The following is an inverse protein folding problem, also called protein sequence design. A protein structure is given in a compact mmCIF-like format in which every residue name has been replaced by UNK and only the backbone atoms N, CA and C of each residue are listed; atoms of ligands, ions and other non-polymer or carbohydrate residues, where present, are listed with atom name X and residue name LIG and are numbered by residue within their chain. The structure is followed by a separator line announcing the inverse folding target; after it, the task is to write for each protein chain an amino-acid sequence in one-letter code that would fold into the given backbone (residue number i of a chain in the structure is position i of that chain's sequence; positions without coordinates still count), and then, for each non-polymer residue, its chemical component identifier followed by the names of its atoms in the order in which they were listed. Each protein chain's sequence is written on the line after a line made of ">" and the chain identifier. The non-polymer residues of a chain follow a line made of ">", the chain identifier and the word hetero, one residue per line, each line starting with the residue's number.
data_IF_345241450934
#
_entry.id   IF_345241450934
#
_cell.length_a   1.000
_cell.length_b   1.000
_cell.length_c   1.000
_cell.angle_alpha   90.00
_cell.angle_beta   90.00
_cell.angle_gamma   90.00
#
_symmetry.space_group_name_H-M   'P 1'
#
loop_
_entity.id
_entity.type
_entity.pdbx_description
1 polymer ?
#
# COMPACT_ATOMS: atom_id res chain seq x y z
N UNK A 1 14.19 -27.04 9.97
CA UNK A 1 12.47 -26.39 10.11
C UNK A 1 12.59 -25.36 10.97
N UNK A 2 12.14 -24.13 9.93
CA UNK A 2 12.37 -22.60 10.95
C UNK A 2 11.60 -21.70 9.50
N UNK A 3 9.98 -21.70 10.11
CA UNK A 3 8.98 -20.70 10.03
C UNK A 3 9.43 -19.66 10.41
N UNK A 4 10.56 -18.91 9.77
CA UNK A 4 10.77 -17.43 10.24
C UNK A 4 9.43 -16.59 9.57
N UNK A 5 8.63 -16.63 9.08
CA UNK A 5 7.93 -15.71 8.12
C UNK A 5 7.15 -14.80 8.60
N UNK A 6 6.41 -14.77 9.20
CA UNK A 6 5.44 -14.62 10.50
C UNK A 6 4.95 -13.56 10.70
N UNK A 7 6.31 -12.83 11.56
CA UNK A 7 6.44 -11.52 12.38
C UNK A 7 6.42 -10.23 11.90
N UNK A 8 6.59 -10.57 10.61
CA UNK A 8 6.32 -8.84 10.16
C UNK A 8 5.43 -8.66 9.82
N UNK A 9 4.08 -9.17 10.09
CA UNK A 9 2.80 -8.89 9.58
C UNK A 9 1.26 -8.39 10.05
N UNK A 10 2.16 -9.07 11.56
CA UNK A 10 1.00 -9.08 12.96
C UNK A 10 0.53 -7.34 13.02
N UNK A 11 1.68 -6.29 13.13
CA UNK A 11 0.83 -4.97 13.16
C UNK A 11 -0.02 -4.94 12.12
N UNK A 12 0.14 -5.38 10.78
CA UNK A 12 -0.66 -4.66 9.70
C UNK A 12 -2.45 -5.01 9.66
N UNK A 13 -2.05 -6.30 10.21
CA UNK A 13 -3.35 -7.16 10.59
C UNK A 13 -4.47 -6.46 11.29
N UNK A 14 -3.68 -5.85 12.66
CA UNK A 14 -4.64 -4.98 13.25
C UNK A 14 -5.94 -3.78 12.73
N UNK A 15 -5.35 -3.02 11.37
CA UNK A 15 -5.64 -2.35 11.03
C UNK A 15 -6.72 -2.81 9.64
N UNK A 16 -6.49 -3.82 8.85
CA UNK A 16 -6.91 -4.35 8.09
C UNK A 16 -8.07 -5.66 8.30
N UNK A 17 -8.65 -4.76 8.97
CA UNK A 17 -9.93 -5.88 9.24
C UNK A 17 -10.66 -6.41 8.08
N UNK A 18 -10.01 -6.06 6.44
CA UNK A 18 -10.63 -6.46 5.44
C UNK A 18 -9.93 -8.02 5.23
N UNK A 19 -9.09 -8.52 5.83
CA UNK A 19 -8.49 -10.12 5.35
C UNK A 19 -8.20 -10.87 6.74
N UNK A 20 -8.97 -11.78 6.87
CA UNK A 20 -8.35 -12.51 7.99
C UNK A 20 -6.74 -13.32 7.58
N UNK A 21 -6.41 -12.83 8.56
CA UNK A 21 -4.50 -13.31 8.14
C UNK A 21 -4.52 -14.75 8.18
N UNK A 22 -5.31 -15.77 8.70
CA UNK A 22 -5.75 -17.15 8.26
C UNK A 22 -5.74 -17.45 6.85
N UNK A 23 -6.68 -17.00 6.36
CA UNK A 23 -7.32 -17.18 5.43
C UNK A 23 -6.42 -16.54 4.08
N UNK A 24 -5.46 -15.79 4.54
CA UNK A 24 -4.10 -15.49 3.33
C UNK A 24 -3.74 -16.65 2.39
N UNK A 25 -4.06 -16.72 1.21
CA UNK A 25 -3.27 -17.35 0.36
C UNK A 25 -2.31 -16.84 -0.87
N UNK A 26 -2.12 -15.59 -0.25
CA UNK A 26 -0.71 -15.47 -0.82
C UNK A 26 -0.32 -14.06 -0.02
N UNK A 27 0.77 -14.19 -0.48
CA UNK A 27 1.95 -11.92 0.45
C UNK A 27 2.69 -12.07 -0.41
N UNK A 28 3.02 -10.69 -1.13
CA UNK A 28 4.40 -10.73 -1.72
C UNK A 28 4.82 -9.19 -0.98
N UNK A 29 5.62 -8.74 -0.27
CA UNK A 29 6.05 -7.06 -1.08
C UNK A 29 7.65 -7.23 -1.41
N UNK A 30 7.56 -5.48 -1.60
CA UNK A 30 8.52 -4.55 -2.24
C UNK A 30 8.69 -3.56 -1.70
N UNK A 31 10.19 -3.44 -1.14
CA UNK A 31 10.84 -2.78 -1.22
C UNK A 31 10.97 -1.20 -1.93
N UNK A 32 10.56 -0.37 -2.16
CA UNK A 32 10.73 1.44 -2.85
C UNK A 32 11.74 2.03 -2.03
N UNK A 33 12.53 2.50 -3.17
CA UNK A 33 13.77 3.68 -2.84
C UNK A 33 13.04 5.08 -2.41
N UNK A 34 13.07 5.48 -2.27
CA UNK A 34 12.56 7.01 -1.78
C UNK A 34 12.86 7.97 -3.17
N UNK A 35 12.09 7.65 -4.34
CA UNK A 35 12.54 8.50 -5.33
C UNK A 35 10.93 7.95 -6.18
N UNK A 36 11.20 9.19 -6.81
CA UNK A 36 9.26 9.23 -7.76
C UNK A 36 9.58 7.64 -9.10
N UNK A 37 10.33 7.53 -9.19
CA UNK A 37 10.75 6.50 -10.45
C UNK A 37 10.63 4.96 -9.61
N UNK A 38 10.40 4.51 -8.59
CA UNK A 38 10.12 3.73 -7.99
C UNK A 38 8.45 3.64 -8.38
N UNK A 39 7.70 4.09 -8.39
CA UNK A 39 6.30 3.85 -9.03
C UNK A 39 6.03 3.18 -9.97
N UNK A 40 7.20 3.19 -11.29
CA UNK A 40 7.19 2.23 -12.16
C UNK A 40 7.14 0.99 -11.91
N UNK A 41 8.41 0.22 -10.58
CA UNK A 41 8.34 -0.62 -10.42
C UNK A 41 8.02 -0.71 -9.38
N UNK A 42 6.77 -0.81 -8.51
CA UNK A 42 5.57 -0.89 -7.80
C UNK A 42 4.73 -1.53 -9.17
N UNK A 43 3.98 -0.37 -10.01
CA UNK A 43 2.90 -0.97 -11.28
C UNK A 43 3.74 -2.57 -11.91
N UNK A 44 4.95 -2.29 -11.87
CA UNK A 44 5.42 -3.84 -12.82
C UNK A 44 5.54 -4.87 -11.70
N UNK A 45 5.58 -4.56 -10.87
CA UNK A 45 5.57 -5.78 -9.31
C UNK A 45 3.84 -6.13 -9.31
N UNK A 46 3.58 -5.21 -8.59
CA UNK A 46 1.94 -5.74 -8.97
C UNK A 46 1.26 -6.57 -9.93
N UNK A 47 1.40 -5.66 -11.11
CA UNK A 47 1.13 -6.15 -12.37
C UNK A 47 1.77 -7.71 -12.79
N UNK A 48 2.81 -8.00 -12.55
CA UNK A 48 3.28 -9.62 -12.31
C UNK A 48 2.91 -10.66 -11.23
N UNK A 49 2.77 -9.76 -9.87
CA UNK A 49 2.27 -10.16 -8.90
C UNK A 49 0.77 -10.70 -9.27
N UNK A 50 -0.54 -9.75 -9.93
CA UNK A 50 -1.76 -10.30 -10.18
C UNK A 50 -1.53 -11.61 -11.13
N UNK A 51 -0.54 -11.41 -12.49
CA UNK A 51 -0.42 -12.82 -13.18
C UNK A 51 -0.32 -13.96 -12.52
N UNK A 52 0.34 -13.87 -11.73
CA UNK A 52 1.32 -15.36 -11.22
C UNK A 52 0.04 -16.19 -10.24
N UNK A 53 -0.73 -14.74 -9.42
CA UNK A 53 -2.20 -15.28 -8.89
C UNK A 53 -3.43 -15.54 -10.16
N UNK A 54 -2.94 -15.25 -11.40
CA UNK A 54 -4.27 -15.93 -12.14
C UNK A 54 -5.58 -14.83 -12.20
N UNK A 55 -4.83 -13.85 -11.80
CA UNK A 55 -6.27 -12.73 -11.48
C UNK A 55 -5.96 -11.04 -12.78
N UNK A 56 -5.20 -11.29 -13.79
CA UNK A 56 -5.31 -10.33 -14.91
C UNK A 56 -6.21 -9.03 -14.64
N UNK A 57 -7.35 -9.65 -14.00
CA UNK A 57 -8.69 -9.09 -14.55
C UNK A 57 -8.81 -7.52 -13.91
N UNK A 58 -7.76 -7.43 -12.45
CA UNK A 58 -8.03 -6.06 -11.64
C UNK A 58 -6.84 -5.34 -11.85
N UNK A 59 -5.86 -5.82 -13.15
CA UNK A 59 -4.67 -5.31 -13.03
C UNK A 59 -4.35 -3.87 -13.51
N UNK A 60 -5.54 -3.35 -14.00
CA UNK A 60 -5.68 -1.91 -14.47
C UNK A 60 -5.88 -0.95 -13.14
N UNK A 61 -7.04 -1.58 -12.62
CA UNK A 61 -7.56 -1.02 -11.14
C UNK A 61 -6.64 -1.12 -10.07
N UNK A 62 -6.19 -1.78 -9.87
CA UNK A 62 -4.90 -2.39 -8.89
C UNK A 62 -3.96 -1.69 -9.09
N UNK A 63 -3.24 -1.45 -10.23
CA UNK A 63 -1.96 -0.55 -10.96
C UNK A 63 -2.28 0.69 -10.70
N UNK A 64 -3.06 1.40 -11.36
CA UNK A 64 -3.63 2.66 -10.72
C UNK A 64 -3.97 3.22 -8.95
N UNK A 65 -4.66 2.31 -8.30
CA UNK A 65 -4.42 2.82 -6.64
C UNK A 65 -2.93 2.41 -6.44
N UNK A 66 -2.70 1.74 -6.61
CA UNK A 66 -1.26 1.47 -6.35
C UNK A 66 0.03 2.46 -6.36
N UNK A 67 -0.25 3.17 -7.99
CA UNK A 67 0.68 3.98 -8.28
C UNK A 67 -0.07 5.36 -7.82
N UNK A 68 -1.31 5.64 -6.92
CA UNK A 68 -1.58 7.01 -6.14
C UNK A 68 -0.90 6.47 -4.46
N UNK A 69 -1.43 5.58 -4.63
CA UNK A 69 -0.96 4.98 -3.09
C UNK A 69 0.97 5.75 -2.74
N UNK A 70 1.69 4.58 -3.62
CA UNK A 70 3.10 5.00 -3.60
C UNK A 70 3.35 6.25 -4.05
N UNK A 71 3.17 6.95 -4.94
CA UNK A 71 3.50 8.47 -5.03
C UNK A 71 2.94 9.45 -3.65
N UNK A 72 2.04 8.93 -3.23
CA UNK A 72 1.27 9.43 -1.88
C UNK A 72 2.62 9.51 -0.56
N UNK A 73 2.99 8.16 -0.45
CA UNK A 73 4.16 7.68 0.33
C UNK A 73 5.36 8.14 -0.04
N UNK A 74 5.64 8.34 -1.16
CA UNK A 74 7.02 9.21 -1.62
C UNK A 74 6.94 10.22 -1.24
N UNK A 75 6.12 11.31 -1.67
CA UNK A 75 5.96 12.40 -1.44
C UNK A 75 6.42 12.87 -0.17
N UNK A 76 5.53 12.06 1.33
CA UNK A 76 6.15 12.16 2.42
C UNK A 76 7.09 11.76 2.52
N UNK A 77 7.86 10.39 1.99
CA UNK A 77 9.18 9.52 2.33
C UNK A 77 10.04 11.17 2.24
N UNK A 78 10.14 12.08 0.98
CA UNK A 78 10.91 12.77 0.57
C UNK A 78 11.58 13.95 1.05
N UNK A 79 9.49 14.41 1.81
CA UNK A 79 9.76 15.81 2.64
C UNK A 79 10.10 15.71 4.05
N UNK A 80 10.06 14.63 4.66
CA UNK A 80 10.23 13.87 6.00
C UNK A 80 11.54 13.31 6.54
N UNK A 81 12.91 13.50 5.78
CA UNK A 81 14.02 12.34 6.12
C UNK A 81 14.86 13.20 6.47
N UNK A 82 14.94 14.36 5.98
CA UNK A 82 16.57 15.26 5.62
C UNK A 82 16.77 16.04 7.19
N UNK A 83 15.79 15.79 8.22
CA UNK A 83 16.03 16.78 9.51
C UNK A 83 16.26 15.89 11.05
N UNK A 84 15.98 14.15 11.14
CA UNK A 84 16.31 13.71 11.88
C UNK A 84 17.38 12.88 12.07
N UNK A 85 18.64 13.17 10.73
CA UNK A 85 19.78 12.17 10.96
C UNK A 85 19.54 10.39 11.22
N UNK A 86 17.92 10.09 11.30
CA UNK A 86 18.00 8.59 11.45
C UNK A 86 17.95 7.70 10.08
N UNK A 87 18.24 6.63 9.47
CA UNK A 87 18.27 6.21 8.88
C UNK A 87 17.09 5.73 7.48
N UNK A 88 17.13 6.60 6.61
CA UNK A 88 16.14 6.61 5.42
C UNK A 88 15.71 5.19 5.18
N UNK A 89 14.17 5.01 6.08
CA UNK A 89 13.40 4.02 5.74
C UNK A 89 12.49 3.89 4.40
N UNK A 90 12.67 2.71 3.33
CA UNK A 90 12.20 2.48 2.12
C UNK A 90 10.54 2.30 2.63
N UNK A 91 9.71 2.81 1.44
CA UNK A 91 8.64 2.85 1.29
C UNK A 91 8.47 1.24 0.86
N UNK A 92 6.89 0.51 1.34
CA UNK A 92 7.36 -0.65 1.34
C UNK A 92 5.95 -0.94 0.77
N UNK A 93 5.87 -1.65 -0.38
CA UNK A 93 4.65 -2.03 -0.85
C UNK A 93 3.94 -3.69 -0.49
N UNK A 94 3.02 -3.69 -0.20
CA UNK A 94 2.45 -5.33 -0.02
C UNK A 94 1.35 -5.71 -0.87
N UNK A 95 1.26 -6.85 -1.70
CA UNK A 95 0.20 -7.27 -1.88
C UNK A 95 -0.57 -8.76 -1.02
N UNK A 96 -1.99 -8.92 -0.88
CA UNK A 96 -2.20 -10.15 0.22
C UNK A 96 -3.70 -10.39 -0.76
N UNK A 97 -3.75 -11.62 -0.77
CA UNK A 97 -4.48 -12.29 -1.27
C UNK A 97 -5.53 -13.23 -0.36
N UNK A 98 -6.84 -12.68 0.14
CA UNK A 98 -7.58 -13.61 0.46
C UNK A 98 -8.52 -14.67 -0.25
N UNK A 99 -9.37 -15.11 0.13
CA UNK A 99 -10.31 -16.00 -0.58
C UNK A 99 -11.01 -15.39 -1.99
N UNK A 100 -11.51 -13.78 -0.86
CA UNK A 100 -12.77 -13.50 -1.61
C UNK A 100 -12.23 -11.93 -1.89
N UNK A 101 -11.02 -11.50 -2.05
CA UNK A 101 -10.44 -10.28 -1.28
C UNK A 101 -9.20 -9.88 -1.84
N UNK A 102 -8.44 -8.94 -2.61
CA UNK A 102 -7.31 -8.39 -2.95
C UNK A 102 -6.76 -7.13 -1.80
N UNK A 103 -5.73 -7.22 -0.70
CA UNK A 103 -5.71 -6.15 -0.35
C UNK A 103 -4.43 -5.63 -1.20
N UNK A 104 -4.03 -4.23 -0.81
CA UNK A 104 -2.82 -3.57 -1.28
C UNK A 104 -2.37 -2.63 -0.23
N UNK A 105 -1.31 -2.48 0.58
CA UNK A 105 -0.92 -1.95 1.45
C UNK A 105 0.27 -1.10 1.53
N UNK A 106 0.68 0.11 1.71
CA UNK A 106 1.57 0.68 1.50
C UNK A 106 2.21 1.43 2.86
N UNK A 107 3.05 0.78 3.33
CA UNK A 107 3.90 1.19 4.70
C UNK A 107 4.80 2.48 4.06
N UNK A 108 4.43 3.45 5.10
CA UNK A 108 5.78 4.58 4.62
C UNK A 108 6.30 5.41 5.90
N UNK A 109 7.32 5.88 6.39
CA UNK A 109 7.92 6.18 7.71
C UNK A 109 6.86 7.58 8.36
N UNK A 110 6.05 8.38 6.99
CA UNK A 110 5.63 9.48 7.66
C UNK A 110 4.14 8.96 8.56
N UNK A 111 4.68 10.08 9.55
CA UNK A 111 3.08 10.35 10.89
C UNK A 111 1.95 10.81 10.23
N UNK A 112 2.23 11.88 9.38
CA UNK A 112 1.15 12.17 8.72
C UNK A 112 0.47 11.89 8.06
N UNK A 113 -1.11 11.40 8.69
CA UNK A 113 -2.10 10.31 7.88
C UNK A 113 -2.50 10.86 5.98
N UNK A 114 -2.96 10.47 5.22
CA UNK A 114 -3.36 10.51 3.88
C UNK A 114 -4.86 11.99 4.36
N UNK A 115 -4.04 13.26 3.80
CA UNK A 115 -5.49 13.76 4.00
C UNK A 115 -6.03 14.47 2.09
N UNK A 116 -7.48 13.79 2.52
CA UNK A 116 -8.58 13.71 1.61
C UNK A 116 -8.44 15.42 1.33
N UNK A 117 -7.87 16.32 0.19
CA UNK A 117 -8.02 17.48 -0.01
C UNK A 117 -9.38 17.65 -1.27
N UNK A 118 -10.23 18.34 -0.85
CA UNK A 118 -11.02 19.53 -1.25
C UNK A 118 -9.90 19.67 -2.55
N UNK A 119 -10.39 19.31 -4.10
CA UNK A 119 -9.41 20.14 -4.95
C UNK A 119 -9.85 21.51 -5.19
N UNK A 120 -8.55 22.30 -4.59
CA UNK A 120 -8.45 23.52 -4.54
C UNK A 120 -7.79 23.84 -5.92
N UNK A 121 -8.03 24.83 -6.86
CA UNK A 121 -7.59 25.23 -8.19
C UNK A 121 -6.21 25.02 -8.09
N UNK A 122 -5.36 23.98 -8.51
CA UNK A 122 -3.89 24.48 -8.50
C UNK A 122 -3.35 23.28 -8.13
N UNK A 123 -4.36 22.38 -6.42
CA UNK A 123 -3.07 21.24 -5.70
C UNK A 123 -4.32 19.81 -6.48
N UNK A 124 -2.88 19.14 -7.33
CA UNK A 124 -3.20 17.96 -7.77
C UNK A 124 -3.48 16.78 -6.73
N UNK A 125 -2.71 17.29 -4.96
CA UNK A 125 -2.99 16.52 -3.96
C UNK A 125 -4.27 16.02 -3.41
N UNK A 126 -5.13 16.72 -3.69
CA UNK A 126 -6.47 15.56 -3.83
C UNK A 126 -7.38 14.67 -4.90
N UNK A 127 -6.88 14.65 -5.77
CA UNK A 127 -7.54 13.40 -6.63
C UNK A 127 -7.00 12.47 -6.39
N UNK A 128 -5.53 12.01 -6.37
CA UNK A 128 -5.35 11.19 -5.57
C UNK A 128 -6.59 9.90 -4.82
N UNK A 129 -6.70 10.28 -3.66
CA UNK A 129 -7.59 9.72 -2.83
C UNK A 129 -8.67 9.31 -2.79
N UNK A 130 -9.56 10.47 -3.66
CA UNK A 130 -10.21 9.99 -4.64
C UNK A 130 -10.55 9.08 -5.65
N UNK A 131 -9.63 8.79 -6.46
CA UNK A 131 -9.42 7.58 -7.71
C UNK A 131 -9.50 6.59 -6.35
N UNK A 132 -8.21 6.77 -5.45
CA UNK A 132 -8.64 4.77 -4.38
C UNK A 132 -9.94 5.11 -4.18
N UNK A 133 -10.62 5.96 -3.47
CA UNK A 133 -12.27 5.81 -2.92
C UNK A 133 -12.70 5.23 -4.22
N UNK A 134 -12.99 5.80 -5.53
CA UNK A 134 -13.59 4.83 -6.85
C UNK A 134 -13.07 4.03 -7.52
N UNK A 135 -12.03 3.36 -7.18
CA UNK A 135 -12.03 2.24 -7.87
C UNK A 135 -11.10 0.96 -6.77
N UNK A 136 -11.84 1.24 -5.29
CA UNK A 136 -11.55 0.39 -4.45
C UNK A 136 -12.80 -0.22 -3.98
N UNK A 137 -13.10 -2.15 -3.47
CA UNK A 137 -14.29 -1.75 -2.11
C UNK A 137 -13.79 -0.84 -0.89
N UNK A 138 -13.27 -0.49 -0.70
CA UNK A 138 -13.16 0.21 0.66
C UNK A 138 -11.41 0.39 0.84
N UNK A 139 -11.19 1.29 1.74
CA UNK A 139 -9.52 1.82 2.07
C UNK A 139 -9.89 2.42 3.20
N UNK A 140 -8.26 2.31 3.80
CA UNK A 140 -8.54 2.89 5.46
C UNK A 140 -6.76 3.36 5.26
N UNK A 141 -6.16 3.90 7.16
CA UNK A 141 -5.35 4.18 7.01
C UNK A 141 -4.68 3.60 8.85
N UNK A 142 -3.76 3.60 8.81
CA UNK A 142 -3.55 3.69 10.53
C UNK A 142 -2.03 3.72 10.42
N UNK A 143 -1.58 4.81 11.42
CA UNK A 143 -0.41 4.91 12.60
C UNK A 143 0.31 3.60 13.00
N UNK A 144 1.28 3.46 12.63
CA UNK A 144 2.28 2.52 12.91
C UNK A 144 2.62 2.78 14.26
N UNK A 145 2.08 2.16 15.47
CA UNK A 145 2.58 2.91 16.97
C UNK A 145 3.67 1.70 16.90
N UNK A 146 5.02 2.44 17.81
CA UNK A 146 6.12 1.68 18.70
C UNK A 146 6.98 2.25 17.11
N UNK A 147 8.53 1.84 17.41
CA UNK A 147 9.58 1.81 16.73
C UNK A 147 9.82 0.43 15.88
N UNK A 148 9.93 0.59 14.33
CA UNK A 148 10.01 2.29 14.18
C UNK A 148 8.64 2.85 14.01
N UNK A 149 8.24 3.88 13.91
CA UNK A 149 7.32 4.74 13.72
C UNK A 149 6.95 5.02 12.20
N UNK A 150 5.62 5.46 11.80
CA UNK A 150 5.38 5.51 10.63
C UNK A 150 3.62 5.36 10.23
N UNK A 151 3.37 4.38 8.85
CA UNK A 151 2.01 4.63 8.81
C UNK A 151 1.94 3.51 7.78
N UNK A 152 0.66 2.70 7.83
CA UNK A 152 -0.12 2.08 6.46
C UNK A 152 -1.46 2.94 6.06
N UNK A 153 -1.45 2.86 4.71
CA UNK A 153 -2.54 2.78 3.68
C UNK A 153 -2.76 1.96 3.12
N UNK A 154 -4.15 1.28 3.29
CA UNK A 154 -4.50 0.10 2.25
C UNK A 154 -5.87 0.76 1.64
N UNK A 155 -5.89 -0.40 0.36
CA UNK A 155 -6.90 -0.38 -0.35
C UNK A 155 -7.27 -1.53 -0.42
N UNK A 156 -8.74 -2.36 -0.48
CA UNK A 156 -8.95 -3.51 -0.83
C UNK A 156 -10.11 -3.56 -2.12
N UNK A 157 -9.71 -4.55 -2.96
CA UNK A 157 -10.65 -5.42 -3.87
C UNK A 157 -11.48 -6.48 -4.13
N UNK A 158 -12.03 -6.70 -4.47
CA UNK A 158 -13.20 -7.58 -4.44
C UNK A 158 -12.61 -8.97 -5.84
N UNK A 159 -12.15 -9.70 -5.27
CA UNK A 159 -11.71 -11.21 -6.31
C UNK A 159 -13.25 -11.37 -7.03
N UNK A 160 -13.04 -11.58 -8.51
CA UNK A 160 -14.49 -12.24 -9.42
C UNK A 160 -14.81 -13.53 -8.57
N UNK A 161 -15.85 -13.82 -8.23
CA UNK A 161 -16.21 -15.40 -8.22
C UNK A 161 -15.67 -15.97 -9.33
N UNK A 162 -15.31 -17.35 -8.78
CA UNK A 162 -15.02 -18.23 -9.72
C UNK A 162 -16.19 -19.27 -10.60
#
# INVERSE_FOLDING_TARGET
>A
MGSEGSTLLEPLWQGLAAIDPSAVSGSVSCALPARYEAVKGARQFTGSTLRQWNIPELLDEVALVVSELVTNALRHALSGTAATGEPERPVRLHLMRGPSRLVCAVRDPSEVGPVAGEAGCGEESGRGLHLVESFTDGWGWQPLAGTPRGKIVWAVFRLPDA
#
